data_IF_111927194497
#
_entry.id   IF_111927194497
#
_cell.length_a   1.000
_cell.length_b   1.000
_cell.length_c   1.000
_cell.angle_alpha   90.00
_cell.angle_beta   90.00
_cell.angle_gamma   90.00
#
_symmetry.space_group_name_H-M   'P 1'
#
loop_
_entity.id
_entity.type
_entity.pdbx_description
1 polymer ?
#
# COMPACT_ATOMS: atom_id res chain seq x y z
N UNK A 1 15.61 -0.94 26.27
CA UNK A 1 16.53 0.88 26.00
C UNK A 1 17.20 0.74 24.25
N UNK A 2 18.31 -0.22 24.45
CA UNK A 2 19.13 -0.21 23.08
C UNK A 2 17.77 -0.37 21.81
N UNK A 3 16.90 -0.99 21.87
CA UNK A 3 16.34 -1.01 20.88
C UNK A 3 15.43 0.02 20.78
N UNK A 4 15.07 0.68 21.53
CA UNK A 4 14.22 1.71 21.60
C UNK A 4 15.05 3.00 20.88
N UNK A 5 16.37 3.66 20.85
CA UNK A 5 17.26 4.22 20.82
C UNK A 5 17.22 4.43 19.41
N UNK A 6 17.57 2.50 18.78
CA UNK A 6 17.80 2.54 17.41
C UNK A 6 16.66 2.33 16.51
N UNK A 7 15.31 2.22 16.93
CA UNK A 7 13.60 2.51 16.17
C UNK A 7 13.81 4.12 16.54
N UNK A 8 14.30 4.78 17.60
CA UNK A 8 14.43 6.46 16.97
C UNK A 8 15.11 6.47 16.58
N UNK A 9 13.99 6.85 15.19
CA UNK A 9 14.37 7.50 13.75
C UNK A 9 14.67 8.99 14.18
N UNK A 10 15.77 9.06 14.63
CA UNK A 10 16.82 10.92 14.54
C UNK A 10 16.81 10.92 13.41
N UNK A 11 15.85 11.95 12.90
CA UNK A 11 16.63 12.76 11.59
C UNK A 11 17.69 13.40 12.07
N UNK A 12 18.98 13.07 11.36
CA UNK A 12 20.15 14.00 11.55
C UNK A 12 19.84 14.78 10.42
N UNK A 13 19.37 15.93 11.00
CA UNK A 13 19.33 17.24 10.04
C UNK A 13 20.75 17.56 9.37
N UNK A 14 21.09 16.60 8.97
CA UNK A 14 22.43 17.05 8.16
C UNK A 14 22.90 16.55 6.66
N UNK A 15 21.84 15.93 6.35
CA UNK A 15 21.31 15.73 5.07
C UNK A 15 20.28 16.36 4.53
N UNK A 16 19.95 17.36 3.52
CA UNK A 16 18.99 17.63 2.85
C UNK A 16 17.97 17.21 2.26
N UNK A 17 16.92 17.74 2.03
CA UNK A 17 15.42 17.01 1.68
C UNK A 17 15.73 15.28 1.14
N UNK A 18 16.84 15.44 -0.16
CA UNK A 18 16.96 14.76 -1.18
C UNK A 18 17.87 13.65 -0.57
N UNK A 19 18.75 14.01 0.96
CA UNK A 19 18.91 12.65 1.46
C UNK A 19 17.99 11.81 2.67
N UNK A 20 16.95 12.42 3.44
CA UNK A 20 15.85 12.06 4.01
C UNK A 20 15.08 11.11 2.75
N UNK A 21 14.68 11.90 1.53
CA UNK A 21 13.95 10.66 0.76
C UNK A 21 14.75 9.45 0.40
N UNK A 22 15.92 9.70 -0.36
CA UNK A 22 16.95 8.87 -0.26
C UNK A 22 16.74 7.59 1.17
N UNK A 23 17.02 8.15 1.87
CA UNK A 23 17.15 7.45 3.56
C UNK A 23 15.60 6.73 3.30
N UNK A 24 14.95 7.17 3.39
CA UNK A 24 13.40 6.56 3.56
C UNK A 24 13.01 5.68 2.23
N UNK A 25 13.68 5.97 0.86
CA UNK A 25 13.00 5.10 -0.12
C UNK A 25 14.12 3.90 0.14
N UNK A 26 14.90 4.13 0.71
CA UNK A 26 15.87 2.77 0.94
C UNK A 26 15.36 2.27 2.29
N UNK A 27 15.05 2.53 3.46
CA UNK A 27 14.34 2.08 4.61
C UNK A 27 13.71 0.42 4.04
N UNK A 28 13.04 0.71 3.56
CA UNK A 28 12.32 -1.12 3.57
C UNK A 28 13.42 -2.08 2.96
N UNK A 29 14.30 -1.44 2.21
CA UNK A 29 15.43 -2.42 1.58
C UNK A 29 16.33 -2.46 2.63
N UNK A 30 16.70 -1.37 3.54
CA UNK A 30 17.54 -1.52 4.39
C UNK A 30 17.98 -2.15 5.72
N UNK A 31 16.21 -2.55 6.08
CA UNK A 31 15.54 -3.59 7.01
C UNK A 31 16.51 -4.58 7.34
N UNK A 32 17.41 -4.66 8.07
CA UNK A 32 18.27 -5.60 8.53
C UNK A 32 17.55 -7.21 9.20
N UNK A 33 17.32 -8.45 8.58
CA UNK A 33 16.29 -8.86 8.71
C UNK A 33 16.52 -9.71 10.02
N UNK A 34 17.69 -9.66 10.90
CA UNK A 34 18.72 -10.00 12.04
C UNK A 34 17.58 -9.12 13.33
N UNK A 35 17.31 -7.98 12.76
CA UNK A 35 16.06 -7.00 13.94
C UNK A 35 15.20 -7.63 14.28
N UNK A 36 14.63 -8.67 13.36
CA UNK A 36 13.53 -9.15 13.74
C UNK A 36 13.14 -10.75 13.44
N UNK A 37 13.73 -11.15 14.01
CA UNK A 37 14.20 -12.92 14.75
C UNK A 37 12.82 -13.76 13.68
N UNK A 38 11.85 -13.35 14.26
CA UNK A 38 10.68 -13.93 13.65
C UNK A 38 10.25 -13.85 12.44
N UNK A 39 11.23 -13.06 11.53
CA UNK A 39 11.05 -13.28 10.25
C UNK A 39 12.05 -14.10 9.73
N UNK A 40 13.52 -14.03 10.11
CA UNK A 40 14.30 -14.68 9.15
C UNK A 40 13.83 -15.83 8.48
N UNK A 41 13.11 -17.20 9.49
CA UNK A 41 12.80 -18.00 8.51
C UNK A 41 12.12 -17.48 7.20
N UNK A 42 11.07 -17.07 7.23
CA UNK A 42 10.41 -16.27 6.11
C UNK A 42 11.39 -15.93 5.26
N UNK A 43 12.55 -14.80 5.40
CA UNK A 43 13.28 -14.15 3.87
C UNK A 43 14.45 -15.23 3.66
N UNK A 44 15.02 -15.95 4.74
CA UNK A 44 16.11 -17.28 4.16
C UNK A 44 15.37 -18.04 3.73
N UNK A 45 16.02 -18.31 2.09
CA UNK A 45 15.79 -19.65 1.00
C UNK A 45 16.13 -20.77 1.89
N UNK A 46 15.30 -21.83 1.83
CA UNK A 46 15.53 -23.05 2.26
C UNK A 46 16.48 -24.01 1.78
N UNK A 47 17.28 -24.72 2.04
CA UNK A 47 18.32 -25.10 1.04
C UNK A 47 17.96 -26.62 1.40
N UNK A 48 18.19 -27.56 0.16
CA UNK A 48 18.12 -28.96 0.01
C UNK A 48 16.86 -29.86 -0.16
N UNK A 49 16.39 -29.06 -1.62
CA UNK A 49 15.09 -29.52 -2.46
C UNK A 49 13.86 -28.90 -2.36
N UNK A 50 13.34 -28.13 -1.10
CA UNK A 50 12.27 -27.26 -1.05
C UNK A 50 12.16 -25.72 -1.84
N UNK A 51 13.65 -25.37 -2.35
CA UNK A 51 13.60 -24.08 -3.21
C UNK A 51 12.60 -23.82 -4.69
N UNK A 52 11.93 -24.64 -4.87
CA UNK A 52 11.06 -24.54 -5.81
C UNK A 52 9.65 -24.45 -4.95
N UNK A 53 9.55 -25.25 -4.30
CA UNK A 53 8.03 -25.26 -3.73
C UNK A 53 8.30 -23.61 -2.74
N UNK A 54 9.30 -23.21 -2.09
CA UNK A 54 9.65 -21.79 -1.93
C UNK A 54 8.87 -20.78 -2.86
N UNK A 55 9.91 -20.75 -3.90
CA UNK A 55 9.62 -19.61 -4.93
C UNK A 55 8.35 -19.82 -5.28
N UNK A 56 7.68 -21.13 -5.72
CA UNK A 56 5.97 -21.27 -6.09
C UNK A 56 5.16 -20.44 -5.07
N UNK A 57 5.00 -20.22 -3.78
CA UNK A 57 4.61 -19.87 -2.66
C UNK A 57 4.68 -18.12 -2.87
N UNK A 58 6.18 -17.64 -2.78
CA UNK A 58 6.30 -16.47 -3.14
C UNK A 58 5.78 -15.84 -4.66
N UNK A 59 5.91 -16.80 -5.69
CA UNK A 59 5.22 -16.34 -7.03
C UNK A 59 3.70 -15.74 -6.36
N UNK A 60 2.87 -16.41 -6.02
CA UNK A 60 1.76 -16.84 -5.20
C UNK A 60 1.42 -15.68 -5.02
N UNK A 61 2.01 -15.48 -3.63
CA UNK A 61 1.82 -14.67 -2.94
C UNK A 61 2.11 -12.70 -3.47
N UNK A 62 2.87 -12.47 -4.22
CA UNK A 62 3.35 -11.47 -5.25
C UNK A 62 2.05 -11.42 -5.92
N UNK A 63 1.59 -12.23 -6.39
CA UNK A 63 0.48 -12.37 -7.67
C UNK A 63 -0.88 -12.25 -7.00
N UNK A 64 -0.89 -12.70 -5.53
CA UNK A 64 -2.27 -12.73 -4.74
C UNK A 64 -2.30 -10.96 -4.54
N UNK A 65 -1.49 -10.57 -3.82
CA UNK A 65 -0.95 -9.16 -3.31
C UNK A 65 -1.38 -8.08 -4.61
N UNK A 66 -0.91 -8.29 -5.84
CA UNK A 66 -0.56 -7.77 -7.05
C UNK A 66 -2.44 -7.88 -7.61
N UNK A 67 -3.46 -9.14 -7.39
CA UNK A 67 -4.13 -9.09 -7.48
C UNK A 67 -5.66 -8.36 -6.85
N UNK A 68 -5.05 -8.05 -6.00
CA UNK A 68 -5.86 -7.46 -4.42
C UNK A 68 -5.68 -5.86 -4.57
N UNK A 69 -4.60 -5.38 -5.24
CA UNK A 69 -3.96 -4.10 -5.46
C UNK A 69 -5.10 -3.94 -7.22
N UNK A 70 -5.69 -4.73 -7.90
CA UNK A 70 -5.99 -4.46 -8.80
C UNK A 70 -7.13 -4.63 -8.62
N UNK A 71 -7.86 -5.13 -7.50
CA UNK A 71 -9.07 -5.22 -7.04
C UNK A 71 -9.86 -4.16 -5.99
N UNK A 72 -8.92 -2.90 -5.94
CA UNK A 72 -9.45 -1.93 -4.82
C UNK A 72 -10.75 -1.00 -5.86
N UNK A 73 -11.07 -0.56 -5.91
CA UNK A 73 -12.60 0.19 -5.61
C UNK A 73 -12.27 1.84 -6.35
N UNK A 74 -10.93 2.18 -6.91
CA UNK A 74 -10.54 2.98 -7.49
C UNK A 74 -10.06 3.59 -8.71
N UNK A 75 -10.41 4.19 -9.68
CA UNK A 75 -10.10 4.40 -10.92
C UNK A 75 -8.35 5.24 -11.16
N UNK A 76 -7.62 4.62 -11.93
CA UNK A 76 -8.10 3.65 -12.77
C UNK A 76 -7.82 1.68 -12.38
N UNK A 77 -7.80 1.08 -11.37
CA UNK A 77 -7.79 0.08 -11.59
C UNK A 77 -8.90 -0.68 -11.38
N UNK A 78 -8.72 -1.93 -11.67
CA UNK A 78 -9.89 -3.20 -12.47
C UNK A 78 -10.84 -3.43 -11.81
N UNK A 79 -10.75 -3.06 -10.61
CA UNK A 79 -11.46 -3.19 -9.39
C UNK A 79 -12.77 -2.12 -9.78
N UNK A 80 -12.21 -1.04 -9.75
CA UNK A 80 -12.76 0.57 -9.75
C UNK A 80 -13.72 0.44 -11.08
N UNK A 81 -13.32 -0.60 -12.44
CA UNK A 81 -13.56 -0.51 -13.58
C UNK A 81 -15.22 -1.32 -13.26
N UNK A 82 -14.82 -2.55 -13.09
CA UNK A 82 -15.52 -3.34 -12.32
C UNK A 82 -16.46 -3.36 -11.84
N UNK A 83 -16.73 -2.09 -10.59
CA UNK A 83 -17.47 -1.82 -9.51
C UNK A 83 -18.51 -0.90 -10.21
N UNK A 84 -18.01 -0.01 -11.14
CA UNK A 84 -18.70 1.04 -12.05
C UNK A 84 -19.85 0.05 -13.07
N UNK A 85 -19.72 -0.58 -13.71
CA UNK A 85 -20.22 -1.74 -14.64
C UNK A 85 -21.52 -2.42 -13.58
N UNK A 86 -20.40 -2.93 -12.68
CA UNK A 86 -22.17 -3.47 -11.64
C UNK A 86 -22.73 -2.45 -11.04
N UNK A 87 -22.58 -0.94 -10.74
CA UNK A 87 -23.46 -0.35 -10.51
C UNK A 87 -24.47 0.44 -11.91
N UNK A 88 -23.68 0.37 -13.05
CA UNK A 88 -24.48 0.72 -14.40
C UNK A 88 -25.86 0.10 -14.23
N UNK A 89 -25.11 -1.69 -14.21
CA UNK A 89 -26.53 -2.51 -14.37
C UNK A 89 -27.24 -2.38 -13.26
N UNK A 90 -26.58 -2.23 -12.15
CA UNK A 90 -28.20 -2.24 -10.86
C UNK A 90 -28.65 -1.18 -10.87
N UNK A 91 -28.29 -0.10 -11.68
CA UNK A 91 -29.33 1.29 -12.00
C UNK A 91 -30.17 1.47 -12.86
N UNK A 92 -30.03 0.29 -13.63
CA UNK A 92 -30.53 0.40 -15.06
C UNK A 92 -31.84 1.15 -15.54
N UNK A 93 -32.59 0.52 -13.94
CA UNK A 93 -34.23 1.45 -14.35
C UNK A 93 -34.34 2.92 -14.10
N UNK A 94 -33.00 3.86 -13.91
CA UNK A 94 -32.94 4.90 -14.00
C UNK A 94 -32.75 5.72 -14.98
N UNK A 95 -33.51 7.03 -15.42
CA UNK A 95 -32.99 7.62 -16.04
C UNK A 95 -31.52 7.43 -16.57
N UNK A 96 -30.53 7.71 -18.05
CA UNK A 96 -29.66 7.77 -18.13
C UNK A 96 -28.71 8.86 -17.37
N UNK A 97 -29.28 10.24 -17.32
CA UNK A 97 -28.32 11.33 -17.03
C UNK A 97 -28.47 11.00 -15.38
N UNK A 98 -29.61 10.43 -14.90
CA UNK A 98 -29.51 10.17 -13.26
C UNK A 98 -28.71 9.75 -12.78
N UNK A 99 -28.53 7.93 -13.58
CA UNK A 99 -27.58 7.07 -13.42
C UNK A 99 -26.04 7.00 -13.44
N UNK A 100 -25.65 8.06 -14.70
CA UNK A 100 -24.62 8.38 -14.57
C UNK A 100 -23.90 9.50 -13.46
N UNK A 101 -24.88 10.22 -13.23
CA UNK A 101 -24.84 10.94 -12.41
C UNK A 101 -24.06 10.01 -11.07
N UNK A 102 -24.90 9.21 -10.17
CA UNK A 102 -25.01 8.72 -9.21
C UNK A 102 -23.74 7.64 -9.60
N UNK A 103 -23.50 6.93 -10.47
CA UNK A 103 -22.31 5.94 -10.42
C UNK A 103 -20.74 7.10 -10.69
N UNK A 104 -20.72 7.80 -11.05
CA UNK A 104 -20.25 8.55 -11.09
C UNK A 104 -19.47 9.37 -9.69
N UNK A 105 -20.52 9.87 -9.28
CA UNK A 105 -20.23 9.83 -7.72
C UNK A 105 -20.28 9.39 -6.75
N UNK A 106 -20.45 8.02 -6.86
CA UNK A 106 -20.31 6.99 -6.14
C UNK A 106 -18.83 6.39 -6.16
N UNK A 107 -18.26 6.10 -7.41
CA UNK A 107 -16.95 6.10 -7.68
C UNK A 107 -15.70 6.71 -7.89
N UNK A 108 -16.33 8.18 -7.18
CA UNK A 108 -15.26 9.40 -7.35
C UNK A 108 -14.74 9.42 -5.67
N UNK A 109 -16.27 9.00 -4.97
CA UNK A 109 -16.64 9.25 -3.30
C UNK A 109 -15.37 7.35 -3.13
N UNK A 110 -15.65 6.39 -3.67
CA UNK A 110 -15.02 5.65 -3.28
C UNK A 110 -13.26 5.78 -3.57
N UNK A 111 -13.03 6.40 -5.11
CA UNK A 111 -11.81 6.46 -5.05
C UNK A 111 -11.44 7.63 -4.63
N UNK A 112 -11.65 8.25 -4.12
CA UNK A 112 -10.98 9.99 -2.96
C UNK A 112 -10.93 9.00 -1.44
N UNK A 113 -12.25 8.31 -0.91
CA UNK A 113 -11.76 7.44 -0.07
C UNK A 113 -10.97 6.61 0.41
N UNK A 114 -10.51 5.65 -0.68
CA UNK A 114 -9.45 4.46 -0.63
C UNK A 114 -8.41 5.55 -0.99
N UNK A 115 -8.26 5.99 -1.77
CA UNK A 115 -7.01 6.96 -1.60
C UNK A 115 -6.45 7.78 -0.53
N UNK A 116 -7.44 7.75 -0.04
CA UNK A 116 -6.89 8.69 1.44
C UNK A 116 -6.56 7.61 2.87
N UNK A 117 -7.42 6.61 2.52
CA UNK A 117 -7.03 5.47 3.49
C UNK A 117 -5.55 5.05 3.12
N UNK A 118 -5.11 4.72 1.71
CA UNK A 118 -3.66 4.26 1.59
C UNK A 118 -2.85 4.97 1.75
N UNK A 119 -2.95 6.66 1.85
CA UNK A 119 -2.09 8.21 1.81
C UNK A 119 -2.19 8.24 3.91
N UNK A 120 -3.14 8.08 4.41
CA UNK A 120 -3.80 8.24 5.82
C UNK A 120 -2.44 8.03 6.70
N UNK A 121 -1.93 7.00 6.70
CA UNK A 121 -0.81 6.51 7.59
C UNK A 121 0.15 6.82 7.06
N UNK A 122 0.33 7.40 6.09
CA UNK A 122 2.22 7.87 5.20
C UNK A 122 2.15 9.58 5.86
N UNK A 123 0.73 10.08 5.28
CA UNK A 123 0.47 11.52 5.66
C UNK A 123 0.29 12.24 6.87
N UNK A 124 -0.39 11.73 7.97
CA UNK A 124 -0.82 11.96 9.34
C UNK A 124 0.58 12.08 10.02
N UNK A 125 1.57 10.77 9.84
CA UNK A 125 2.73 11.26 11.07
C UNK A 125 3.41 13.00 10.40
N UNK A 126 3.30 13.27 9.57
CA UNK A 126 4.07 14.00 8.33
C UNK A 126 3.39 15.30 8.65
N UNK A 127 1.87 15.54 8.83
CA UNK A 127 1.28 16.60 9.37
C UNK A 127 1.60 16.97 10.70
N UNK A 128 1.39 16.08 11.44
CA UNK A 128 1.00 16.47 12.64
C UNK A 128 2.87 16.97 13.41
N UNK A 129 4.53 16.41 12.57
CA UNK A 129 5.18 16.92 12.74
C UNK A 129 5.71 18.14 12.37
N UNK A 130 4.85 18.66 11.36
CA UNK A 130 4.85 20.33 10.62
C UNK A 130 3.87 21.10 11.75
N UNK A 131 2.89 20.82 12.21
CA UNK A 131 1.70 21.05 13.56
C UNK A 131 2.61 21.46 14.86
N UNK A 132 3.46 20.59 14.95
CA UNK A 132 3.82 21.06 16.32
C UNK A 132 5.11 21.59 16.43
N UNK A 133 5.77 22.10 15.29
CA UNK A 133 6.53 23.61 15.03
C UNK A 133 5.84 24.76 15.15
#
# INVERSE_FOLDING_TARGET
KALLDEITFAPSLSGGILGVLRKLLFTPFSLNPSLLPFLRSFYTQPKGGWELVYALAWIAWINLAAGLTNALPIVPLDGGSALKAILEAALRGLPEERRRKIVNATMASLSISTTLLILAPVAIPRIRVLLAR
#
